data_IF_813611967009
#
_entry.id   IF_813611967009
#
_cell.length_a   1.000
_cell.length_b   1.000
_cell.length_c   1.000
_cell.angle_alpha   90.00
_cell.angle_beta   90.00
_cell.angle_gamma   90.00
#
_symmetry.space_group_name_H-M   'P 1'
#
loop_
_entity.id
_entity.type
_entity.pdbx_description
1 polymer ?
#
# COMPACT_ATOMS: atom_id res chain seq x y z
N UNK A 1 10.50 16.46 -27.04
CA UNK A 1 9.71 15.17 -26.23
C UNK A 1 9.20 14.01 -26.67
N UNK A 2 9.37 12.98 -25.63
CA UNK A 2 9.12 11.46 -26.13
C UNK A 2 7.94 11.47 -25.48
N UNK A 3 7.43 10.19 -25.84
CA UNK A 3 6.10 10.16 -25.34
C UNK A 3 5.72 10.08 -23.91
N UNK A 4 6.83 9.07 -23.08
CA UNK A 4 6.81 8.81 -21.84
C UNK A 4 7.44 10.09 -20.78
N UNK A 5 8.21 11.40 -21.46
CA UNK A 5 8.20 12.31 -20.77
C UNK A 5 6.95 13.03 -20.65
N UNK A 6 6.12 13.11 -21.76
CA UNK A 6 4.52 14.07 -21.64
C UNK A 6 3.83 13.29 -20.74
N UNK A 7 3.30 11.53 -20.48
CA UNK A 7 3.02 10.80 -20.17
C UNK A 7 3.09 11.61 -18.55
N UNK A 8 4.41 11.26 -18.15
CA UNK A 8 5.33 11.57 -16.43
C UNK A 8 4.61 12.93 -16.11
N UNK A 9 4.09 13.94 -17.03
CA UNK A 9 4.15 15.20 -17.20
C UNK A 9 2.50 15.44 -16.42
N UNK A 10 1.82 14.60 -17.60
CA UNK A 10 0.64 14.69 -17.86
C UNK A 10 -0.10 13.55 -16.26
N UNK A 11 0.28 12.85 -15.63
CA UNK A 11 -0.24 12.19 -14.04
C UNK A 11 0.39 13.29 -13.36
N UNK A 12 1.43 14.04 -13.66
CA UNK A 12 1.35 15.45 -12.39
C UNK A 12 0.62 16.27 -12.09
N UNK A 13 0.29 16.80 -13.39
CA UNK A 13 -0.47 18.13 -13.61
C UNK A 13 -1.43 18.43 -12.86
N UNK A 14 -2.00 19.20 -11.95
CA UNK A 14 -2.64 19.68 -10.80
C UNK A 14 -4.09 20.28 -11.93
N UNK A 15 -3.63 20.47 -13.27
CA UNK A 15 -4.49 21.12 -14.15
C UNK A 15 -4.77 20.20 -15.75
N UNK A 16 -5.55 19.63 -16.05
CA UNK A 16 -5.65 19.31 -17.79
C UNK A 16 -6.21 19.91 -18.73
N UNK A 17 -6.15 21.46 -18.41
CA UNK A 17 -6.83 22.30 -19.19
C UNK A 17 -6.00 22.80 -20.27
N UNK A 18 -6.38 22.94 -21.13
CA UNK A 18 -5.31 23.03 -22.34
C UNK A 18 -4.41 24.37 -22.25
N UNK A 19 -5.50 25.71 -21.61
CA UNK A 19 -4.39 26.50 -22.14
C UNK A 19 -3.33 26.81 -20.37
N UNK A 20 -3.43 25.91 -19.79
CA UNK A 20 -2.45 25.76 -18.45
C UNK A 20 -1.25 24.95 -19.07
N UNK A 21 -0.88 24.50 -19.80
CA UNK A 21 0.37 23.95 -20.78
C UNK A 21 1.15 24.23 -21.32
N UNK A 22 2.28 23.71 -20.84
CA UNK A 22 3.90 24.57 -22.09
C UNK A 22 3.50 24.13 -23.36
N UNK A 23 3.59 24.99 -24.35
CA UNK A 23 3.45 25.24 -25.23
C UNK A 23 4.42 24.13 -26.44
N UNK A 24 5.03 23.40 -25.49
CA UNK A 24 6.07 22.22 -26.10
C UNK A 24 5.02 20.66 -25.86
N UNK A 25 4.46 20.84 -24.77
CA UNK A 25 3.40 19.74 -24.31
C UNK A 25 2.61 19.66 -25.43
N UNK A 26 1.39 21.00 -25.79
CA UNK A 26 0.55 20.87 -26.53
C UNK A 26 0.76 20.63 -28.01
N UNK A 27 1.92 21.04 -28.05
CA UNK A 27 2.79 20.83 -29.81
C UNK A 27 2.48 19.13 -29.67
N UNK A 28 3.50 18.29 -28.74
CA UNK A 28 3.16 16.92 -28.78
C UNK A 28 1.81 16.39 -28.77
N UNK A 29 1.04 16.77 -28.32
CA UNK A 29 -0.22 15.98 -28.14
C UNK A 29 -1.13 16.27 -29.03
N UNK A 30 -0.76 17.52 -29.59
CA UNK A 30 -1.93 17.35 -30.60
C UNK A 30 -0.70 16.61 -32.32
N UNK A 31 0.34 16.58 -32.12
CA UNK A 31 1.04 15.52 -32.92
C UNK A 31 0.96 13.85 -32.97
N UNK A 32 0.40 13.45 -31.46
CA UNK A 32 0.63 12.03 -30.65
C UNK A 32 -0.32 11.26 -30.71
N UNK A 33 -1.46 10.81 -31.58
CA UNK A 33 -2.38 10.10 -30.95
C UNK A 33 -2.33 9.49 -29.84
N UNK A 34 -1.07 8.75 -29.54
CA UNK A 34 -1.81 8.28 -28.17
C UNK A 34 -1.47 8.75 -26.83
N UNK A 35 -0.48 9.82 -26.55
CA UNK A 35 -1.07 10.78 -25.87
C UNK A 35 -2.24 11.75 -26.10
N UNK A 36 -2.27 12.46 -27.07
CA UNK A 36 -3.93 12.96 -27.17
C UNK A 36 -4.86 11.97 -26.51
N UNK A 37 -4.75 10.35 -26.86
CA UNK A 37 -5.85 9.27 -25.97
C UNK A 37 -6.03 9.60 -24.37
N UNK A 38 -4.49 9.39 -23.94
CA UNK A 38 -3.88 9.48 -22.76
C UNK A 38 -4.70 11.02 -21.92
N UNK A 39 -4.91 12.06 -22.77
CA UNK A 39 -5.17 13.45 -21.89
C UNK A 39 -6.70 13.38 -22.28
N UNK A 40 -7.57 12.60 -23.09
CA UNK A 40 -8.96 12.13 -22.96
C UNK A 40 -9.54 11.80 -21.81
N UNK A 41 -9.00 10.66 -21.80
CA UNK A 41 -9.11 9.92 -20.86
C UNK A 41 -8.77 10.48 -19.19
N UNK A 42 -7.56 10.84 -19.07
CA UNK A 42 -7.48 11.68 -18.07
C UNK A 42 -8.59 12.81 -17.15
N UNK A 43 -8.92 13.57 -18.97
CA UNK A 43 -9.93 15.40 -19.00
C UNK A 43 -11.74 13.98 -18.03
N UNK A 44 -11.96 13.09 -18.94
CA UNK A 44 -12.78 12.18 -18.45
C UNK A 44 -13.21 11.53 -16.78
N UNK A 45 -11.51 11.30 -16.80
CA UNK A 45 -11.77 11.38 -14.88
C UNK A 45 -11.80 12.38 -14.07
N UNK A 46 -11.00 13.08 -14.70
CA UNK A 46 -11.26 14.58 -13.86
C UNK A 46 -12.89 15.14 -13.71
N UNK A 47 -13.42 14.88 -14.89
CA UNK A 47 -14.62 15.84 -15.43
C UNK A 47 -15.47 14.53 -14.18
N UNK A 48 -15.42 13.64 -14.47
CA UNK A 48 -16.20 12.22 -13.64
C UNK A 48 -16.22 13.09 -12.03
N UNK A 49 -15.03 12.98 -11.87
CA UNK A 49 -14.78 12.90 -10.70
C UNK A 49 -15.02 15.02 -10.08
N UNK A 50 -15.69 15.52 -10.79
CA UNK A 50 -15.79 16.89 -10.67
C UNK A 50 -17.46 17.14 -10.21
N UNK A 51 -17.44 15.94 -11.33
CA UNK A 51 -18.95 15.98 -11.33
C UNK A 51 -20.11 15.17 -9.68
N UNK A 52 -19.29 14.45 -9.22
CA UNK A 52 -19.39 13.42 -7.99
C UNK A 52 -20.06 14.43 -7.08
N UNK A 53 -21.51 14.52 -6.85
CA UNK A 53 -22.17 15.52 -6.15
C UNK A 53 -21.63 15.29 -4.60
N UNK A 54 -21.28 16.71 -4.31
CA UNK A 54 -20.31 16.94 -2.90
C UNK A 54 -21.19 15.93 -2.12
N UNK A 55 -20.74 15.34 -1.30
CA UNK A 55 -21.86 14.66 0.37
C UNK A 55 -22.08 15.88 1.27
N UNK A 56 -23.46 15.72 1.47
CA UNK A 56 -24.47 16.74 1.88
C UNK A 56 -23.51 17.57 3.29
N UNK A 57 -22.60 17.35 3.52
CA UNK A 57 -21.74 17.89 4.19
C UNK A 57 -20.90 19.14 3.91
N UNK A 58 -21.07 18.94 2.49
CA UNK A 58 -20.33 20.47 1.63
C UNK A 58 -20.85 21.94 2.10
N UNK A 59 -21.37 22.13 2.85
CA UNK A 59 -21.66 23.50 3.60
C UNK A 59 -20.50 23.48 4.41
N UNK A 60 -19.96 22.03 5.56
CA UNK A 60 -19.22 22.32 6.42
C UNK A 60 -17.62 22.61 5.70
N UNK A 61 -17.30 22.06 5.04
CA UNK A 61 -16.38 22.04 3.73
C UNK A 61 -16.30 23.83 3.22
N UNK A 62 -17.53 24.25 2.80
CA UNK A 62 -17.19 25.59 2.54
C UNK A 62 -17.39 26.68 3.74
N UNK A 63 -17.59 26.26 4.85
CA UNK A 63 -18.16 26.91 6.27
C UNK A 63 -16.67 27.15 6.63
N UNK A 64 -15.71 25.72 6.30
CA UNK A 64 -14.46 26.28 6.96
C UNK A 64 -13.13 26.61 5.67
N UNK A 65 -13.21 26.65 4.32
CA UNK A 65 -12.99 27.30 3.33
C UNK A 65 -13.10 28.95 3.87
N UNK A 66 -14.29 29.41 3.88
CA UNK A 66 -14.77 30.73 4.55
C UNK A 66 -14.12 30.86 5.61
N UNK A 67 -14.05 29.94 6.81
CA UNK A 67 -13.20 30.46 8.33
C UNK A 67 -11.54 31.05 7.62
N UNK A 68 -10.86 29.60 6.59
CA UNK A 68 -9.75 30.07 6.44
C UNK A 68 -9.05 30.89 5.87
N UNK A 69 -10.42 31.67 4.92
CA UNK A 69 -10.20 32.92 3.67
C UNK A 69 -10.01 34.07 4.88
N UNK A 70 -11.28 33.67 6.24
CA UNK A 70 -11.10 35.04 7.17
C UNK A 70 -9.36 34.64 8.16
N UNK A 71 -8.85 34.06 7.94
CA UNK A 71 -7.91 33.77 9.04
C UNK A 71 -6.46 34.20 8.05
N UNK A 72 -6.69 34.23 7.03
CA UNK A 72 -5.53 34.29 6.36
C UNK A 72 -5.36 35.78 5.57
N UNK A 73 -6.29 36.77 6.40
CA UNK A 73 -6.62 38.21 6.11
C UNK A 73 -5.46 38.36 7.13
N UNK A 74 -3.87 39.31 6.73
CA UNK A 74 -2.91 38.93 7.61
C UNK A 74 -3.83 40.41 7.81
N UNK A 75 -4.32 40.81 9.32
CA UNK A 75 -4.21 41.93 9.95
C UNK A 75 -2.87 43.28 9.65
N UNK A 76 -2.60 43.39 8.87
CA UNK A 76 -2.09 44.23 8.40
C UNK A 76 -1.25 45.18 9.97
N UNK A 77 -0.47 44.82 10.78
CA UNK A 77 0.31 45.07 11.59
C UNK A 77 0.53 46.34 11.21
N UNK A 78 0.10 47.65 11.53
CA UNK A 78 0.69 48.93 11.23
C UNK A 78 2.01 48.64 11.47
N UNK A 79 2.76 48.62 10.19
CA UNK A 79 4.45 48.64 10.32
C UNK A 79 4.93 49.80 10.69
N UNK A 80 5.04 50.07 12.28
CA UNK A 80 5.92 51.31 12.84
C UNK A 80 6.71 51.20 12.33
N UNK A 81 7.50 52.31 11.58
CA UNK A 81 8.81 52.34 11.07
C UNK A 81 9.67 52.47 12.53
N UNK A 82 10.77 51.41 12.41
CA UNK A 82 11.74 51.54 13.44
C UNK A 82 12.45 52.57 13.17
N UNK A 83 13.15 53.01 13.63
CA UNK A 83 13.95 53.92 13.85
C UNK A 83 15.14 53.16 13.10
N UNK A 84 16.37 53.66 12.43
CA UNK A 84 17.49 52.63 12.03
C UNK A 84 17.96 52.05 13.18
N UNK A 85 18.28 50.84 13.40
CA UNK A 85 19.08 50.06 14.54
C UNK A 85 20.40 50.44 14.05
N UNK A 86 21.66 51.28 14.33
CA UNK A 86 23.41 51.11 13.91
C UNK A 86 23.46 50.30 13.65
N UNK A 87 24.52 49.38 13.02
CA UNK A 87 24.97 47.86 12.80
C UNK A 87 25.11 47.71 14.79
N UNK A 88 24.76 46.99 15.38
CA UNK A 88 25.04 46.17 16.83
C UNK A 88 26.34 45.34 16.30
N UNK A 89 27.12 45.42 17.16
CA UNK A 89 29.04 44.52 17.28
C UNK A 89 28.61 43.15 16.34
N UNK A 90 29.87 43.03 15.93
CA UNK A 90 29.97 41.86 15.03
C UNK A 90 29.81 40.23 15.92
N UNK A 91 29.80 40.43 17.30
CA UNK A 91 29.37 39.33 18.50
C UNK A 91 28.02 39.24 18.30
N UNK A 92 26.81 39.38 18.24
CA UNK A 92 25.54 39.41 17.82
C UNK A 92 25.42 38.28 16.65
N UNK A 93 25.73 38.39 15.40
CA UNK A 93 26.18 37.08 14.53
C UNK A 93 26.76 36.07 14.85
N UNK A 94 27.39 36.48 15.79
CA UNK A 94 28.07 34.35 16.13
C UNK A 94 27.23 33.82 17.28
N UNK A 95 26.37 34.87 18.06
CA UNK A 95 25.43 33.99 18.58
C UNK A 95 24.16 33.41 17.66
N UNK A 96 24.03 34.32 17.04
CA UNK A 96 23.00 33.96 16.24
C UNK A 96 23.00 32.93 15.13
N UNK A 97 24.22 32.62 14.42
CA UNK A 97 24.78 31.62 13.57
C UNK A 97 24.93 30.06 14.88
N UNK A 98 25.38 30.23 15.82
CA UNK A 98 25.54 28.95 16.68
C UNK A 98 24.27 28.59 17.26
N UNK A 99 23.19 29.71 17.77
CA UNK A 99 21.91 29.12 17.67
C UNK A 99 21.22 28.19 16.67
N UNK A 100 21.38 29.02 15.22
CA UNK A 100 20.98 28.10 14.07
C UNK A 100 21.12 26.83 13.84
N UNK A 101 23.13 26.57 14.17
CA UNK A 101 23.67 25.28 13.56
C UNK A 101 22.94 24.01 15.13
N UNK A 102 22.65 24.88 16.13
CA UNK A 102 21.89 23.65 17.08
C UNK A 102 20.80 23.55 17.36
N UNK A 103 19.76 24.42 16.51
CA UNK A 103 18.33 24.00 16.00
C UNK A 103 18.84 23.12 14.58
N UNK A 104 18.96 23.06 13.74
CA UNK A 104 19.39 22.36 12.97
C UNK A 104 20.37 21.21 13.06
N UNK A 105 21.39 20.43 14.49
CA UNK A 105 21.55 19.70 14.64
C UNK A 105 20.55 18.93 15.24
N UNK A 106 19.81 19.73 16.42
CA UNK A 106 18.73 19.03 17.14
C UNK A 106 17.55 18.81 15.96
N UNK A 107 17.36 19.16 15.16
CA UNK A 107 16.00 18.99 14.34
C UNK A 107 17.01 17.51 13.22
N UNK A 108 18.14 17.67 12.80
CA UNK A 108 18.58 16.44 12.17
C UNK A 108 18.56 15.02 13.07
N UNK A 109 18.90 15.53 14.47
CA UNK A 109 18.86 14.16 15.54
C UNK A 109 17.91 13.50 16.23
N UNK A 110 16.53 14.54 15.75
CA UNK A 110 15.37 13.56 15.71
C UNK A 110 15.01 12.60 14.77
N UNK A 111 15.06 11.70 14.93
CA UNK A 111 14.26 10.72 14.24
C UNK A 111 12.98 11.27 13.53
N UNK A 112 12.95 11.21 12.06
CA UNK A 112 12.33 12.24 11.62
C UNK A 112 10.36 12.30 11.68
N UNK A 113 10.27 13.51 11.68
CA UNK A 113 8.75 13.60 11.80
C UNK A 113 8.16 12.88 11.16
N UNK A 114 7.27 12.06 11.02
CA UNK A 114 6.32 11.22 10.21
C UNK A 114 5.58 12.46 10.38
N UNK A 115 4.05 11.52 9.22
CA UNK A 115 3.15 12.89 9.07
C UNK A 115 2.14 13.41 10.33
N UNK A 116 1.97 14.48 10.33
CA UNK A 116 1.00 15.34 11.30
C UNK A 116 0.44 14.48 12.55
N UNK A 117 0.83 15.67 13.42
CA UNK A 117 0.14 15.62 15.19
C UNK A 117 -1.20 16.01 14.77
N UNK A 118 -2.50 15.51 14.76
CA UNK A 118 -3.91 15.72 15.25
C UNK A 118 -5.08 15.11 14.38
N UNK A 119 -4.85 14.02 14.19
CA UNK A 119 -6.43 13.12 13.91
C UNK A 119 -5.93 12.55 14.88
N UNK A 120 -6.28 12.60 16.32
CA UNK A 120 -6.12 11.51 17.23
C UNK A 120 -7.25 10.75 17.02
N UNK A 121 -7.08 9.56 15.46
CA UNK A 121 -7.73 8.20 15.77
C UNK A 121 -7.16 7.51 17.30
N UNK A 122 -8.23 7.08 18.20
CA UNK A 122 -8.19 6.23 19.48
C UNK A 122 -7.70 5.18 18.50
N UNK A 123 -5.91 5.09 17.99
CA UNK A 123 -5.13 3.91 17.94
C UNK A 123 -5.40 2.87 18.69
N UNK A 124 -6.82 2.22 18.83
CA UNK A 124 -6.39 0.67 19.24
C UNK A 124 -5.03 0.04 18.81
N UNK A 125 -4.07 0.07 19.93
CA UNK A 125 -2.44 0.20 19.67
C UNK A 125 -2.15 -1.43 19.35
N UNK A 126 -3.41 -2.61 18.96
CA UNK A 126 -3.34 -3.57 18.52
C UNK A 126 -3.42 -4.42 17.44
N UNK A 127 -3.36 -3.40 16.58
CA UNK A 127 -3.50 -4.30 14.70
C UNK A 127 -2.12 -4.56 14.10
N UNK A 128 -1.31 -4.44 15.05
CA UNK A 128 0.35 -4.27 14.13
C UNK A 128 1.01 -5.07 14.11
N UNK A 129 0.38 -6.38 15.40
CA UNK A 129 1.34 -8.00 15.24
C UNK A 129 1.04 -8.58 14.10
N UNK A 130 -0.70 -8.62 13.91
CA UNK A 130 -0.96 -9.60 12.84
C UNK A 130 -0.58 -9.32 11.46
N UNK A 131 -0.73 -7.49 11.29
CA UNK A 131 -0.35 -6.85 10.06
C UNK A 131 1.20 -7.04 9.71
N UNK A 132 1.95 -7.06 10.66
CA UNK A 132 3.84 -7.20 10.64
C UNK A 132 4.12 -9.13 10.12
N UNK A 133 3.23 -9.84 10.65
CA UNK A 133 2.98 -11.07 10.51
C UNK A 133 2.49 -11.24 8.56
N UNK A 134 1.54 -10.51 8.82
CA UNK A 134 1.11 -10.77 7.13
C UNK A 134 2.58 -10.21 6.05
N UNK A 135 2.80 -8.92 6.37
CA UNK A 135 4.28 -8.35 5.75
C UNK A 135 5.35 -9.72 5.45
N UNK A 136 5.75 -10.06 6.98
CA UNK A 136 6.71 -10.99 6.65
C UNK A 136 6.50 -12.20 5.81
N UNK A 137 4.87 -12.55 5.74
CA UNK A 137 4.85 -13.70 4.62
C UNK A 137 4.89 -13.62 3.70
N UNK A 138 4.28 -12.34 3.47
CA UNK A 138 4.57 -11.54 2.34
C UNK A 138 5.86 -11.27 1.52
N UNK A 139 6.88 -11.10 2.70
CA UNK A 139 8.39 -10.87 1.80
C UNK A 139 8.91 -12.38 2.00
N UNK A 140 8.54 -13.01 2.53
CA UNK A 140 8.95 -14.71 2.29
C UNK A 140 8.43 -15.30 1.11
N UNK A 141 7.36 -14.97 0.66
CA UNK A 141 6.70 -15.55 -0.88
C UNK A 141 7.25 -14.53 -2.07
N UNK A 142 7.88 -13.68 -1.65
CA UNK A 142 8.72 -12.92 -2.73
C UNK A 142 9.78 -12.93 -2.75
N UNK A 143 10.84 -13.43 -1.92
CA UNK A 143 11.67 -13.79 -1.66
C UNK A 143 12.69 -14.86 -2.65
N UNK A 144 13.24 -14.93 -2.55
CA UNK A 144 14.01 -16.57 -3.17
C UNK A 144 14.40 -17.45 -2.32
N UNK A 145 14.19 -18.74 -2.65
CA UNK A 145 13.99 -19.85 -1.90
C UNK A 145 15.59 -19.44 -0.94
N UNK A 146 16.66 -19.38 -1.41
CA UNK A 146 18.21 -19.33 -0.51
C UNK A 146 17.89 -17.79 0.53
N UNK A 147 17.04 -17.24 0.14
CA UNK A 147 17.00 -16.09 0.99
C UNK A 147 16.18 -16.13 1.96
N UNK A 148 14.86 -17.32 1.87
CA UNK A 148 14.00 -17.28 2.73
C UNK A 148 14.29 -17.48 3.90
N UNK A 149 15.53 -18.61 3.93
CA UNK A 149 16.37 -19.29 5.33
C UNK A 149 16.96 -18.11 6.16
N UNK A 150 17.59 -17.37 5.24
CA UNK A 150 18.20 -16.15 6.14
C UNK A 150 17.27 -15.16 6.59
N UNK A 151 15.90 -15.01 5.58
CA UNK A 151 14.88 -14.06 6.74
C UNK A 151 14.29 -14.98 7.69
N UNK A 152 13.99 -15.76 7.56
CA UNK A 152 13.33 -16.96 8.54
C UNK A 152 14.31 -16.98 10.30
N UNK A 153 15.61 -17.05 9.53
CA UNK A 153 16.39 -17.11 10.86
C UNK A 153 16.38 -15.73 11.58
N UNK A 154 16.38 -14.62 10.79
CA UNK A 154 16.79 -13.12 11.19
C UNK A 154 15.50 -12.36 11.94
N UNK A 155 14.04 -13.04 11.24
CA UNK A 155 12.74 -12.47 12.12
C UNK A 155 11.85 -13.49 13.07
N UNK A 156 12.26 -14.79 12.94
CA UNK A 156 11.31 -15.86 13.72
C UNK A 156 11.05 -15.08 15.07
N UNK A 157 12.32 -15.33 15.77
CA UNK A 157 12.50 -15.39 17.42
C UNK A 157 12.27 -13.54 17.30
N UNK A 158 12.14 -12.75 16.97
CA UNK A 158 11.57 -11.28 17.11
C UNK A 158 9.92 -11.35 16.89
N UNK A 159 9.46 -11.83 16.16
CA UNK A 159 7.99 -12.27 16.21
C UNK A 159 6.83 -13.26 16.43
N UNK A 160 7.60 -14.39 17.07
CA UNK A 160 7.46 -14.98 18.54
C UNK A 160 7.50 -14.05 19.82
N UNK A 161 8.54 -13.23 20.01
CA UNK A 161 8.75 -12.75 20.95
C UNK A 161 7.21 -11.73 21.23
N UNK A 162 7.17 -10.82 19.59
CA UNK A 162 6.05 -9.68 19.17
C UNK A 162 4.89 -10.46 20.04
N UNK A 163 4.39 -11.38 19.46
CA UNK A 163 3.25 -12.05 19.62
C UNK A 163 2.77 -12.73 21.30
N UNK A 164 4.15 -13.17 21.99
CA UNK A 164 3.76 -13.69 23.41
C UNK A 164 3.72 -11.73 24.35
N UNK A 165 4.30 -11.14 23.39
CA UNK A 165 4.16 -9.94 24.24
C UNK A 165 2.86 -8.90 23.84
N UNK A 166 1.96 -9.32 22.70
CA UNK A 166 1.12 -8.76 22.33
C UNK A 166 -0.74 -9.81 22.85
N UNK A 167 -0.02 -11.02 23.46
CA UNK A 167 -0.33 -11.96 24.29
C UNK A 167 -2.12 -11.26 24.85
N UNK A 168 -1.88 -10.76 25.56
CA UNK A 168 -2.61 -10.29 26.98
C UNK A 168 -4.12 -9.34 26.30
N UNK A 169 -3.58 -8.80 24.91
CA UNK A 169 -4.44 -7.42 24.33
C UNK A 169 -4.89 -8.10 23.09
N UNK A 170 -4.53 -9.34 22.78
CA UNK A 170 -5.12 -9.93 21.44
C UNK A 170 -5.97 -10.71 21.33
N UNK A 171 -7.49 -11.04 20.79
CA UNK A 171 -8.30 -12.08 21.04
C UNK A 171 -7.92 -13.36 20.95
N UNK A 172 -8.63 -14.91 21.54
CA UNK A 172 -8.15 -15.54 21.25
C UNK A 172 -8.10 -16.15 19.47
N UNK A 173 -8.75 -15.74 19.02
CA UNK A 173 -9.05 -15.81 17.32
C UNK A 173 -7.69 -15.03 16.86
N UNK A 174 -7.15 -14.29 17.02
CA UNK A 174 -6.42 -13.18 16.40
C UNK A 174 -4.54 -13.78 16.94
N UNK A 175 -4.72 -14.84 18.17
CA UNK A 175 -3.73 -15.05 18.92
C UNK A 175 -3.36 -16.53 17.81
N UNK A 176 -4.45 -17.54 17.24
CA UNK A 176 -4.32 -18.74 16.68
C UNK A 176 -4.39 -18.42 15.26
N UNK A 177 -4.83 -17.33 14.79
CA UNK A 177 -4.44 -16.75 13.65
C UNK A 177 -2.79 -16.24 13.39
N UNK A 178 -2.16 -15.45 14.45
CA UNK A 178 -1.01 -15.03 14.38
C UNK A 178 -0.04 -16.54 14.44
N UNK A 179 -0.33 -17.35 15.58
CA UNK A 179 0.71 -18.63 14.86
C UNK A 179 0.32 -19.41 13.47
N UNK A 180 -0.65 -19.71 13.16
CA UNK A 180 -0.94 -19.99 11.56
C UNK A 180 -0.23 -19.03 11.03
N UNK A 181 -0.03 -17.78 11.17
CA UNK A 181 0.80 -16.78 10.05
C UNK A 181 2.56 -17.50 10.52
N UNK A 182 3.28 -17.44 11.80
CA UNK A 182 4.16 -17.66 11.95
C UNK A 182 4.52 -19.29 11.02
N UNK A 183 3.74 -20.20 11.41
CA UNK A 183 3.76 -21.68 11.23
C UNK A 183 3.64 -21.42 9.35
N UNK A 184 2.88 -20.58 8.70
CA UNK A 184 3.26 -20.41 7.51
C UNK A 184 4.43 -20.25 6.69
N UNK A 185 4.71 -18.80 7.48
CA UNK A 185 6.14 -18.29 6.95
C UNK A 185 7.35 -19.73 7.01
N UNK A 186 7.61 -20.24 8.55
CA UNK A 186 8.41 -20.89 8.64
C UNK A 186 8.33 -22.08 7.74
N UNK A 187 7.15 -22.60 6.96
CA UNK A 187 6.80 -23.42 6.09
C UNK A 187 7.10 -22.93 4.66
N UNK A 188 7.05 -22.00 4.29
CA UNK A 188 7.62 -20.85 3.28
C UNK A 188 8.63 -21.04 2.97
N UNK A 189 9.75 -21.01 3.82
CA UNK A 189 10.81 -20.82 4.08
C UNK A 189 11.72 -22.28 3.22
N UNK A 190 10.89 -23.27 3.83
CA UNK A 190 11.25 -24.90 3.11
C UNK A 190 10.96 -25.22 1.64
N UNK A 191 9.93 -24.26 1.19
CA UNK A 191 9.27 -24.73 0.23
C UNK A 191 10.01 -24.03 -1.22
N UNK A 192 10.67 -25.19 -1.60
CA UNK A 192 10.91 -24.45 -3.13
C UNK A 192 9.90 -24.68 -4.03
N UNK A 193 8.93 -25.19 -4.02
CA UNK A 193 7.37 -25.20 -4.72
C UNK A 193 6.58 -24.41 -4.72
N UNK A 194 6.31 -23.43 -6.13
CA UNK A 194 5.63 -22.50 -6.04
C UNK A 194 4.08 -22.85 -5.86
N UNK A 195 3.55 -24.33 -6.49
CA UNK A 195 2.43 -24.93 -6.46
C UNK A 195 2.05 -25.31 -4.68
N UNK A 196 2.82 -25.70 -4.14
CA UNK A 196 2.75 -25.81 -2.52
C UNK A 196 2.75 -24.27 -1.81
N UNK A 197 3.59 -23.89 -2.62
CA UNK A 197 3.69 -22.14 -1.75
C UNK A 197 1.90 -21.76 -1.94
N UNK A 198 1.34 -22.14 -3.38
CA UNK A 198 0.45 -21.32 -3.81
C UNK A 198 -1.20 -21.78 -2.47
N UNK A 199 -0.52 -23.26 -2.16
CA UNK A 199 -1.82 -23.85 -1.50
C UNK A 199 -1.42 -23.33 0.14
N UNK A 200 -0.62 -23.01 0.70
CA UNK A 200 -0.12 -21.81 2.25
C UNK A 200 -0.60 -21.00 2.19
N UNK A 201 -0.17 -20.26 0.96
CA UNK A 201 -1.11 -18.75 0.88
C UNK A 201 -2.44 -18.26 0.44
N UNK A 202 -2.85 -19.79 -0.12
CA UNK A 202 -4.60 -19.62 -0.43
C UNK A 202 -5.04 -19.72 1.10
N UNK A 203 -4.58 -20.54 1.98
CA UNK A 203 -5.41 -21.05 3.23
C UNK A 203 -4.63 -20.55 3.94
N UNK A 204 -4.07 -19.05 4.05
CA UNK A 204 -4.27 -17.13 4.97
C UNK A 204 -5.07 -16.82 3.77
N UNK A 205 -5.50 -17.12 2.64
CA UNK A 205 -6.70 -15.92 2.07
C UNK A 205 -7.83 -16.56 2.49
N UNK A 206 -8.02 -17.29 2.62
CA UNK A 206 -9.28 -18.00 2.58
C UNK A 206 -9.49 -18.18 4.14
N UNK A 207 -8.11 -17.95 5.21
CA UNK A 207 -8.55 -17.52 6.91
C UNK A 207 -8.47 -16.02 6.87
N UNK A 208 -8.34 -15.27 5.79
CA UNK A 208 -8.45 -13.84 6.04
C UNK A 208 -10.17 -13.32 5.75
N UNK A 209 -10.47 -14.01 4.53
CA UNK A 209 -11.53 -13.85 3.80
C UNK A 209 -13.05 -14.51 5.11
N UNK A 210 -12.63 -15.84 5.54
CA UNK A 210 -13.66 -15.85 6.74
C UNK A 210 -13.70 -14.89 7.61
N UNK A 211 -12.56 -14.18 8.08
CA UNK A 211 -12.92 -13.10 9.45
C UNK A 211 -13.08 -11.99 8.96
N UNK A 212 -13.08 -11.68 7.56
CA UNK A 212 -13.72 -10.72 6.92
C UNK A 212 -15.33 -10.61 7.16
N UNK A 213 -15.47 -12.04 6.93
CA UNK A 213 -17.26 -12.31 7.11
C UNK A 213 -17.55 -12.34 8.76
N UNK A 214 -16.72 -12.45 9.35
CA UNK A 214 -17.50 -12.96 10.37
C UNK A 214 -17.31 -11.86 11.39
N UNK A 215 -16.38 -10.03 11.05
CA UNK A 215 -15.97 -9.14 11.72
C UNK A 215 -17.39 -8.15 11.34
N UNK A 216 -17.45 -7.64 12.71
CA UNK A 216 -18.60 -6.51 12.77
C UNK A 216 -18.46 -5.28 11.68
N UNK A 217 -19.39 -4.74 11.61
CA UNK A 217 -18.94 -3.33 10.55
C UNK A 217 -17.85 -2.00 10.47
N UNK A 218 -17.37 -2.06 12.09
CA UNK A 218 -16.10 -0.97 12.04
C UNK A 218 -15.21 -2.07 12.13
N UNK A 219 -14.80 -2.59 12.52
CA UNK A 219 -13.76 -4.01 12.01
C UNK A 219 -13.70 -4.68 10.89
N UNK A 220 -14.60 -4.75 9.79
CA UNK A 220 -14.87 -4.97 8.58
C UNK A 220 -13.87 -4.28 7.87
N UNK A 221 -13.13 -2.86 7.79
CA UNK A 221 -12.78 -1.75 7.03
C UNK A 221 -11.30 -1.93 7.22
N UNK A 222 -11.12 -2.61 8.10
CA UNK A 222 -9.64 -2.80 8.48
C UNK A 222 -9.55 -4.02 7.86
N UNK A 223 -10.02 -5.08 8.53
CA UNK A 223 -10.27 -6.74 8.06
C UNK A 223 -9.97 -6.80 6.06
N UNK A 224 -10.62 -6.04 5.76
CA UNK A 224 -11.03 -6.05 4.05
C UNK A 224 -9.49 -5.55 3.57
N UNK A 225 -9.17 -4.31 4.07
CA UNK A 225 -8.04 -3.65 3.51
C UNK A 225 -6.73 -4.92 3.73
N UNK A 226 -6.65 -5.08 4.79
CA UNK A 226 -5.83 -6.92 5.08
C UNK A 226 -5.50 -7.76 4.00
N UNK A 227 -7.21 -7.93 4.01
CA UNK A 227 -7.40 -8.91 2.70
C UNK A 227 -7.23 -8.57 1.44
N UNK A 228 -7.27 -7.69 1.13
CA UNK A 228 -7.13 -7.04 -0.73
C UNK A 228 -5.26 -6.69 -0.50
N UNK A 229 -5.08 -6.05 0.35
CA UNK A 229 -3.57 -6.17 0.49
C UNK A 229 -2.95 -7.52 0.10
N UNK A 230 -3.30 -8.58 0.68
CA UNK A 230 -2.84 -9.93 0.77
C UNK A 230 -2.82 -10.48 -0.42
N UNK A 231 -4.13 -10.16 -1.22
CA UNK A 231 -4.31 -10.73 -2.75
C UNK A 231 -3.60 -9.67 -3.77
N UNK A 232 -3.30 -8.67 -3.63
CA UNK A 232 -2.72 -7.99 -4.67
C UNK A 232 -1.16 -8.44 -4.49
N UNK A 233 -0.57 -8.69 -3.06
CA UNK A 233 0.97 -8.37 -3.17
C UNK A 233 1.33 -9.79 -2.81
N UNK A 234 0.42 -10.95 -2.23
CA UNK A 234 0.96 -12.46 -2.02
C UNK A 234 0.34 -13.13 -3.28
N UNK A 235 -0.70 -13.29 -3.78
CA UNK A 235 -1.63 -14.54 -4.22
C UNK A 235 -1.33 -13.57 -5.55
N UNK A 236 -1.87 -12.29 -6.32
CA UNK A 236 -1.45 -12.29 -7.75
C UNK A 236 -0.06 -12.49 -8.45
N UNK A 237 1.39 -12.59 -7.97
CA UNK A 237 2.31 -12.41 -7.98
C UNK A 237 2.36 -13.80 -8.29
N UNK A 238 2.17 -14.64 -7.18
CA UNK A 238 1.97 -15.89 -7.07
C UNK A 238 1.33 -16.81 -8.36
N UNK A 239 0.17 -16.63 -8.60
CA UNK A 239 -0.47 -16.96 -9.78
C UNK A 239 -0.03 -16.67 -11.05
N UNK A 240 1.32 -15.55 -11.16
CA UNK A 240 2.03 -15.03 -12.04
C UNK A 240 2.41 -15.96 -12.33
N UNK A 241 3.45 -16.04 -11.01
CA UNK A 241 4.99 -17.17 -10.99
C UNK A 241 4.00 -18.36 -11.96
N UNK A 242 3.54 -18.88 -11.15
CA UNK A 242 3.04 -20.24 -11.33
C UNK A 242 2.28 -19.70 -12.89
N UNK A 243 1.69 -19.31 -13.24
CA UNK A 243 1.06 -19.58 -15.03
C UNK A 243 2.32 -19.37 -15.89
N UNK A 244 3.75 -18.92 -15.53
CA UNK A 244 4.87 -18.84 -16.17
C UNK A 244 5.12 -19.74 -16.09
N UNK A 245 5.30 -21.27 -15.30
CA UNK A 245 5.71 -22.28 -14.97
C UNK A 245 5.33 -23.42 -16.17
N UNK A 246 6.32 -23.85 -16.94
CA UNK A 246 5.79 -25.05 -18.03
C UNK A 246 5.90 -26.40 -17.19
N UNK A 247 4.88 -27.15 -17.92
CA UNK A 247 4.73 -28.93 -17.21
C UNK A 247 5.95 -29.33 -17.09
N UNK A 248 6.38 -30.65 -16.19
CA UNK A 248 7.29 -30.78 -16.37
C UNK A 248 7.64 -31.97 -17.77
N UNK A 249 8.72 -31.52 -18.41
CA UNK A 249 8.89 -32.19 -19.28
C UNK A 249 9.25 -34.03 -19.34
N UNK A 250 8.52 -34.37 -19.91
CA UNK A 250 8.47 -36.06 -19.89
C UNK A 250 9.80 -36.63 -20.57
N UNK A 251 10.95 -37.15 -20.31
CA UNK A 251 11.99 -37.04 -21.13
C UNK A 251 11.49 -38.33 -22.26
N UNK A 252 11.04 -38.44 -23.09
CA UNK A 252 11.62 -40.14 -23.88
C UNK A 252 12.71 -41.30 -23.40
N UNK A 253 12.74 -42.01 -22.39
CA UNK A 253 13.16 -42.78 -21.61
C UNK A 253 12.56 -43.03 -20.24
N UNK A 254 11.70 -42.43 -19.96
CA UNK A 254 11.19 -42.81 -18.48
C UNK A 254 11.95 -42.39 -17.13
N UNK A 255 13.04 -41.54 -17.03
CA UNK A 255 14.14 -41.11 -16.51
C UNK A 255 13.53 -39.78 -16.26
N UNK A 256 12.94 -39.41 -15.06
CA UNK A 256 11.98 -38.22 -14.44
C UNK A 256 13.29 -37.27 -14.17
N UNK A 257 13.72 -36.39 -15.35
CA UNK A 257 15.12 -35.40 -14.60
C UNK A 257 14.31 -33.79 -14.43
N UNK A 258 14.61 -33.78 -13.00
CA UNK A 258 14.87 -32.18 -12.80
C UNK A 258 13.94 -31.72 -11.80
N UNK A 259 12.61 -32.13 -12.03
CA UNK A 259 11.90 -31.57 -10.92
C UNK A 259 11.84 -32.12 -9.79
N UNK A 260 11.75 -32.02 -8.90
CA UNK A 260 11.33 -33.00 -7.03
C UNK A 260 10.19 -33.14 -7.05
N UNK A 261 8.50 -32.80 -8.18
CA UNK A 261 7.52 -33.70 -8.04
C UNK A 261 7.07 -34.83 -8.53
N UNK A 262 6.71 -35.79 -7.66
CA UNK A 262 6.05 -36.88 -8.75
C UNK A 262 4.82 -36.84 -9.17
N UNK A 263 4.45 -35.59 -9.94
CA UNK A 263 3.35 -34.92 -10.49
C UNK A 263 3.50 -35.55 -11.95
N UNK A 264 2.20 -35.84 -12.63
CA UNK A 264 2.41 -35.87 -14.00
C UNK A 264 1.69 -34.40 -14.70
N UNK A 265 1.98 -34.16 -15.79
CA UNK A 265 1.59 -33.01 -16.71
C UNK A 265 0.49 -32.62 -16.37
N UNK A 266 -0.60 -33.97 -16.85
CA UNK A 266 -2.23 -33.84 -16.45
C UNK A 266 -2.06 -33.30 -15.22
N UNK A 267 -1.77 -34.05 -14.37
CA UNK A 267 -2.36 -33.39 -12.32
C UNK A 267 -1.31 -32.14 -12.30
N UNK A 268 -0.59 -31.28 -13.11
CA UNK A 268 -0.33 -30.26 -12.46
C UNK A 268 -0.88 -28.91 -13.53
N UNK A 269 -1.61 -29.57 -14.58
CA UNK A 269 -2.36 -28.36 -15.20
C UNK A 269 -3.82 -28.45 -14.36
N UNK A 270 -4.48 -29.63 -14.26
CA UNK A 270 -5.52 -29.99 -12.81
C UNK A 270 -5.26 -28.90 -11.58
N UNK A 271 -4.38 -28.78 -10.75
CA UNK A 271 -4.07 -28.01 -9.84
C UNK A 271 -3.77 -26.92 -10.41
N UNK A 272 -3.21 -26.24 -10.98
CA UNK A 272 -3.10 -24.69 -11.87
C UNK A 272 -4.66 -24.26 -11.91
N UNK A 273 -5.91 -25.15 -12.37
CA UNK A 273 -6.40 -24.92 -12.60
C UNK A 273 -7.88 -25.17 -11.42
N UNK A 274 -7.27 -25.62 -10.57
CA UNK A 274 -7.90 -25.39 -9.44
C UNK A 274 -7.83 -24.39 -8.43
N UNK A 275 -6.48 -24.56 -8.59
CA UNK A 275 -6.02 -23.16 -7.92
C UNK A 275 -6.66 -21.60 -8.17
N UNK A 276 -6.97 -21.60 -9.56
CA UNK A 276 -7.39 -20.32 -10.04
C UNK A 276 -8.87 -19.96 -10.09
N UNK A 277 -9.40 -21.21 -9.99
CA UNK A 277 -11.21 -21.26 -9.31
C UNK A 277 -11.54 -21.21 -8.04
N UNK A 278 -10.18 -21.36 -7.38
CA UNK A 278 -10.18 -21.04 -5.94
C UNK A 278 -10.32 -19.32 -5.48
N UNK A 279 -9.21 -19.13 -6.34
CA UNK A 279 -8.53 -17.38 -6.24
C UNK A 279 -9.79 -16.80 -6.76
N UNK A 280 -10.44 -16.89 -7.83
CA UNK A 280 -11.48 -16.18 -8.25
C UNK A 280 -12.89 -16.99 -7.27
N UNK A 281 -12.92 -17.52 -6.86
CA UNK A 281 -14.27 -17.88 -6.43
C UNK A 281 -13.96 -16.55 -4.87
N UNK A 282 -12.93 -16.89 -4.11
CA UNK A 282 -12.19 -16.13 -3.14
C UNK A 282 -12.36 -14.64 -3.27
N UNK A 283 -12.03 -14.25 -4.98
CA UNK A 283 -12.38 -12.90 -5.09
C UNK A 283 -13.78 -12.27 -5.25
N UNK A 284 -14.80 -13.27 -5.79
CA UNK A 284 -15.80 -12.87 -6.14
C UNK A 284 -16.57 -12.90 -4.79
N UNK A 285 -16.30 -13.90 -3.56
CA UNK A 285 -16.77 -13.63 -2.31
C UNK A 285 -16.83 -12.61 -1.54
N UNK A 286 -15.28 -12.29 -1.43
CA UNK A 286 -15.09 -10.79 -1.26
C UNK A 286 -15.48 -9.64 -1.78
N UNK A 287 -15.30 -9.72 -2.75
CA UNK A 287 -15.58 -8.44 -3.71
C UNK A 287 -17.63 -8.40 -4.09
N UNK A 288 -18.46 -9.05 -4.09
CA UNK A 288 -19.77 -9.38 -4.01
C UNK A 288 -20.56 -8.99 -2.77
N UNK A 289 -20.42 -9.00 -1.63
CA UNK A 289 -21.23 -8.45 -0.43
C UNK A 289 -20.77 -7.37 0.11
N UNK A 290 -19.81 -6.80 -0.33
CA UNK A 290 -19.63 -4.87 -0.23
C UNK A 290 -18.71 -4.22 -0.02
N UNK A 291 -18.32 -4.79 -1.54
CA UNK A 291 -17.39 -3.37 -2.31
C UNK A 291 -18.36 -2.57 -3.33
N UNK A 292 -19.54 -3.02 -3.56
CA UNK A 292 -20.15 -2.14 -4.75
C UNK A 292 -21.67 -1.73 -3.39
N UNK A 293 -20.95 -1.78 -2.15
CA UNK A 293 -21.90 -0.47 -1.01
C UNK A 293 -20.91 0.43 -1.18
N UNK A 294 -22.04 1.56 -1.78
CA UNK A 294 -21.39 3.11 -1.84
C UNK A 294 -20.85 3.79 -0.84
N UNK A 295 -20.30 3.33 0.26
CA UNK A 295 -19.75 3.10 1.55
C UNK A 295 -18.54 3.78 1.46
N UNK A 296 -17.74 3.07 0.06
CA UNK A 296 -16.21 3.13 0.10
C UNK A 296 -15.65 4.65 -0.96
N UNK A 297 -16.89 4.96 -1.65
CA UNK A 297 -17.15 6.11 -2.18
C UNK A 297 -17.94 7.47 -1.38
N UNK A 298 -18.26 7.47 -0.34
CA UNK A 298 -19.06 8.53 0.66
C UNK A 298 -18.38 8.10 1.64
N UNK A 299 -16.85 8.76 1.96
CA UNK A 299 -16.91 9.21 3.55
C UNK A 299 -17.39 10.78 3.61
N UNK A 300 -17.97 10.59 4.85
CA UNK A 300 -18.76 11.51 5.55
C UNK A 300 -17.94 12.50 5.89
#
# INVERSE_FOLDING_TARGET
MNCQSIQTWLLQAESLRPKAWPAAIGKHVDGCAACAKLVRDLRELEDQWREQSLPSGAEAKSRFLQKQAKLDVPTSIPMRMRPYLKPATPWLAAAAMSLFAITLFAWLSRPGPGPGPDIKVAATQTPDVVDRLLEWNLEMTNAKPGDRKKLLADTEDELRKEVKKAEPKLTPEDRLFAEKLIETGVSLAELDNPLEESERVKNVAETLAERVEKSDAKESTHRQLHFYKFMQRCVHPLEERISKMKPPEVKKGGKKVGFPFKMNPKQFQERQNDLRKSLDALRKKSWGKGFNSPHFGKRR
#
